data_IF_465022287929
#
_entry.id   IF_465022287929
#
_cell.length_a   1.000
_cell.length_b   1.000
_cell.length_c   1.000
_cell.angle_alpha   90.00
_cell.angle_beta   90.00
_cell.angle_gamma   90.00
#
_symmetry.space_group_name_H-M   'P 1'
#
loop_
_entity.id
_entity.type
_entity.pdbx_description
1 polymer ?
#
# COMPACT_ATOMS: atom_id res chain seq x y z
N UNK A 1 30.86 -12.29 13.30
CA UNK A 1 30.62 -12.72 12.06
C UNK A 1 29.50 -11.98 11.94
N UNK A 2 30.18 -11.07 10.36
CA UNK A 2 28.97 -10.41 9.71
C UNK A 2 28.39 -10.88 8.79
N UNK A 3 27.11 -11.55 9.42
CA UNK A 3 25.98 -12.23 8.01
C UNK A 3 25.35 -11.84 7.49
N UNK A 4 26.23 -11.58 6.12
CA UNK A 4 25.61 -11.08 4.81
C UNK A 4 24.65 -11.74 4.03
N UNK A 5 23.57 -11.53 4.72
CA UNK A 5 22.41 -11.74 4.06
C UNK A 5 22.14 -11.40 2.98
N UNK A 6 21.90 -12.99 2.24
CA UNK A 6 21.76 -12.36 0.36
C UNK A 6 20.98 -11.90 0.13
N UNK A 7 21.40 -10.93 -0.79
CA UNK A 7 20.75 -9.90 -1.98
C UNK A 7 19.89 -10.54 -2.26
N UNK A 8 18.47 -10.01 -1.54
CA UNK A 8 17.27 -10.78 -2.80
C UNK A 8 16.83 -9.06 -3.64
N UNK A 9 17.00 -9.78 -4.76
CA UNK A 9 16.22 -8.79 -6.03
C UNK A 9 15.17 -9.05 -6.15
N UNK A 10 14.21 -7.81 -6.28
CA UNK A 10 13.07 -8.22 -6.58
C UNK A 10 12.44 -7.26 -7.98
N UNK A 11 11.33 -7.82 -8.47
CA UNK A 11 10.82 -7.11 -9.25
C UNK A 11 10.24 -6.04 -8.74
N UNK A 12 9.97 -4.62 -8.93
CA UNK A 12 9.11 -3.80 -8.58
C UNK A 12 8.01 -3.41 -9.53
N UNK A 13 6.65 -3.53 -8.76
CA UNK A 13 5.76 -2.72 -9.65
C UNK A 13 5.03 -1.40 -8.71
N UNK A 14 4.38 -0.43 -9.42
CA UNK A 14 3.22 0.23 -9.11
C UNK A 14 2.22 -0.63 -8.84
N UNK A 15 1.10 -0.72 -7.65
CA UNK A 15 0.10 -1.42 -7.79
C UNK A 15 -1.15 -0.36 -7.69
N UNK A 16 -1.74 0.05 -8.93
CA UNK A 16 -3.06 1.30 -9.00
C UNK A 16 -3.67 0.27 -8.55
N UNK A 17 -4.72 0.75 -7.98
CA UNK A 17 -5.97 0.55 -7.43
C UNK A 17 -7.40 0.60 -8.06
N UNK A 18 -6.85 2.50 -7.82
CA UNK A 18 -7.48 3.32 -8.30
C UNK A 18 -7.17 4.92 -8.40
N UNK A 19 -7.24 5.93 -9.08
CA UNK A 19 -6.55 6.92 -8.96
C UNK A 19 -7.11 7.90 -7.56
N UNK A 20 -6.04 8.13 -7.24
CA UNK A 20 -4.93 8.51 -5.79
C UNK A 20 -4.93 7.54 -4.73
N UNK A 21 -5.11 6.19 -5.05
CA UNK A 21 -4.81 5.15 -4.56
C UNK A 21 -3.79 3.87 -5.39
N UNK A 22 -2.63 3.84 -4.48
CA UNK A 22 -1.49 2.90 -4.89
C UNK A 22 -0.70 2.52 -4.42
N UNK A 23 0.08 1.28 -4.51
CA UNK A 23 1.06 0.93 -3.49
C UNK A 23 2.33 0.45 -4.04
N UNK A 24 3.07 0.11 -3.51
CA UNK A 24 4.50 -0.33 -4.90
C UNK A 24 4.26 -1.53 -3.91
N UNK A 25 4.56 -2.43 -4.66
CA UNK A 25 4.80 -4.08 -4.96
C UNK A 25 5.79 -4.35 -5.37
N UNK A 26 6.46 -5.33 -4.70
CA UNK A 26 7.63 -6.68 -4.96
C UNK A 26 7.52 -7.63 -4.83
N UNK A 27 7.87 -8.07 -6.24
CA UNK A 27 7.51 -9.92 -6.59
C UNK A 27 9.27 -10.28 -6.01
N UNK A 28 9.43 -11.21 -5.06
CA UNK A 28 10.80 -11.86 -5.19
C UNK A 28 10.77 -12.69 -5.94
N UNK A 29 12.24 -13.70 -5.68
CA UNK A 29 12.45 -14.72 -6.68
C UNK A 29 11.87 -15.91 -6.09
N UNK A 30 11.28 -15.77 -4.75
CA UNK A 30 10.34 -17.25 -4.25
C UNK A 30 9.35 -17.16 -4.89
N UNK A 31 8.66 -15.56 -5.62
CA UNK A 31 7.07 -16.14 -5.62
C UNK A 31 6.41 -15.00 -5.17
N UNK A 32 6.75 -14.69 -4.04
CA UNK A 32 6.48 -14.08 -2.84
C UNK A 32 6.36 -12.40 -2.80
N UNK A 33 5.01 -12.19 -2.87
CA UNK A 33 4.48 -10.63 -2.94
C UNK A 33 4.77 -10.02 -1.90
N UNK A 34 5.32 -8.70 -2.03
CA UNK A 34 5.65 -7.76 -0.76
C UNK A 34 5.40 -6.41 -1.03
N UNK A 35 5.21 -5.48 -0.06
CA UNK A 35 4.42 -4.21 -0.16
C UNK A 35 5.05 -3.26 0.54
N UNK A 36 5.61 -2.21 -0.10
CA UNK A 36 6.30 -1.10 0.59
C UNK A 36 5.69 0.00 1.38
N UNK A 37 6.34 -0.29 2.78
CA UNK A 37 5.83 0.26 4.15
C UNK A 37 5.55 1.89 3.74
N UNK A 38 6.39 2.36 3.12
CA UNK A 38 6.16 4.31 2.93
C UNK A 38 4.74 4.39 1.97
N UNK A 39 4.70 3.71 1.21
CA UNK A 39 2.95 3.58 0.24
C UNK A 39 1.88 2.81 1.15
N UNK A 40 1.85 2.08 2.41
CA UNK A 40 0.94 1.17 2.77
C UNK A 40 0.61 2.48 3.64
N UNK A 41 1.26 3.14 4.24
CA UNK A 41 0.72 4.15 5.18
C UNK A 41 -0.36 5.67 4.73
N UNK A 42 0.23 5.90 3.26
CA UNK A 42 -0.29 6.04 2.20
C UNK A 42 -1.85 5.89 1.52
N UNK A 43 -2.21 4.82 1.30
CA UNK A 43 -3.02 4.07 1.29
C UNK A 43 -4.01 3.72 2.32
N UNK A 44 -4.00 3.69 3.42
CA UNK A 44 -4.58 3.60 4.68
C UNK A 44 -4.86 5.29 5.06
N UNK A 45 -4.85 6.44 4.47
CA UNK A 45 -4.64 7.65 5.44
C UNK A 45 -4.16 8.06 6.17
N UNK A 46 -2.66 7.59 6.46
CA UNK A 46 -1.63 7.88 7.50
C UNK A 46 -0.48 8.73 6.93
N UNK A 47 0.28 9.02 8.02
CA UNK A 47 1.62 9.95 7.43
C UNK A 47 2.68 8.67 7.35
N UNK A 48 3.61 9.11 6.51
CA UNK A 48 4.49 8.13 6.23
C UNK A 48 5.47 7.57 7.47
N UNK A 49 5.27 7.93 8.44
CA UNK A 49 6.27 7.12 9.21
C UNK A 49 5.21 5.86 10.71
N UNK A 50 3.69 6.02 10.02
CA UNK A 50 2.94 5.45 10.75
C UNK A 50 3.10 3.82 10.76
N UNK A 51 3.85 3.45 9.94
CA UNK A 51 3.91 1.87 9.40
C UNK A 51 5.13 1.72 10.52
N UNK A 52 5.83 2.44 10.81
CA UNK A 52 7.41 2.29 11.09
C UNK A 52 7.39 2.35 12.84
N UNK A 53 5.97 3.34 12.94
CA UNK A 53 5.63 3.37 14.82
C UNK A 53 4.86 2.42 15.04
N UNK A 54 4.03 1.25 14.35
CA UNK A 54 3.27 0.38 14.27
C UNK A 54 4.53 -0.74 14.85
N UNK A 55 5.01 -0.68 13.76
CA UNK A 55 6.36 -2.27 13.97
C UNK A 55 7.35 -2.04 15.16
N UNK A 56 7.42 -0.30 15.44
CA UNK A 56 8.35 -0.62 16.87
C UNK A 56 7.43 -0.70 18.02
N UNK A 57 6.12 -0.36 18.19
CA UNK A 57 5.81 -0.72 19.20
C UNK A 57 5.47 -2.10 19.23
N UNK A 58 5.01 -2.72 18.25
CA UNK A 58 5.02 -4.15 18.08
C UNK A 58 6.19 -5.17 18.45
N UNK A 59 7.63 -4.49 18.12
CA UNK A 59 8.77 -4.84 19.05
C UNK A 59 9.09 -5.05 20.30
N UNK A 60 8.08 -3.85 20.98
CA UNK A 60 7.97 -3.57 22.29
C UNK A 60 7.29 -4.17 23.05
N UNK A 61 6.35 -4.80 22.53
CA UNK A 61 4.71 -5.50 23.38
C UNK A 61 4.08 -4.52 24.08
N UNK A 62 4.58 -3.44 24.17
CA UNK A 62 3.65 -2.48 24.87
C UNK A 62 2.54 -1.59 24.85
N UNK A 63 1.87 -2.33 23.40
CA UNK A 63 0.48 -1.24 22.99
C UNK A 63 -0.39 -2.37 22.72
N UNK A 64 -2.15 -1.74 23.12
CA UNK A 64 -3.29 -2.54 22.73
C UNK A 64 -3.11 -2.96 20.80
N UNK A 65 -2.78 -2.52 20.49
CA UNK A 65 -2.81 -2.77 18.90
C UNK A 65 -1.49 -3.47 18.66
N UNK A 66 -0.56 -3.71 19.41
CA UNK A 66 0.43 -4.87 19.28
C UNK A 66 0.10 -6.31 19.18
N UNK A 67 -0.68 -6.22 20.31
CA UNK A 67 -1.45 -7.54 20.75
C UNK A 67 -2.31 -7.80 20.14
N UNK A 68 -3.22 -6.71 19.27
CA UNK A 68 -4.26 -7.27 18.36
C UNK A 68 -3.36 -7.53 17.06
N UNK A 69 -2.71 -6.74 16.75
CA UNK A 69 -1.31 -7.44 15.63
C UNK A 69 -1.22 -8.68 15.86
N UNK A 70 -0.43 -8.69 16.68
CA UNK A 70 0.47 -10.78 16.90
C UNK A 70 -0.77 -11.44 16.83
N UNK A 71 -2.09 -11.36 17.77
CA UNK A 71 -3.66 -11.87 17.48
C UNK A 71 -4.00 -12.16 16.21
N UNK A 72 -3.37 -11.43 15.18
CA UNK A 72 -3.97 -11.82 13.91
C UNK A 72 -3.09 -12.45 13.07
N UNK A 73 -1.79 -12.11 13.81
CA UNK A 73 -0.91 -13.30 13.18
C UNK A 73 0.02 -12.36 12.48
N UNK A 74 0.54 -11.30 12.28
CA UNK A 74 1.13 -9.98 11.70
C UNK A 74 2.78 -10.28 12.31
N UNK A 75 3.78 -10.45 11.59
CA UNK A 75 4.43 -10.78 11.94
C UNK A 75 5.47 -9.65 12.54
N UNK A 76 5.29 -8.16 11.46
CA UNK A 76 6.23 -6.94 11.85
C UNK A 76 7.51 -7.44 11.10
N UNK A 77 7.88 -8.33 10.31
CA UNK A 77 9.19 -9.05 9.88
C UNK A 77 9.06 -8.02 8.51
N UNK A 78 10.04 -6.80 8.55
CA UNK A 78 10.38 -6.05 7.64
C UNK A 78 11.51 -6.65 6.39
N UNK A 79 11.13 -7.31 5.64
CA UNK A 79 12.53 -8.11 4.79
C UNK A 79 13.02 -6.18 3.72
N UNK A 80 13.91 -5.74 3.99
CA UNK A 80 15.03 -5.55 2.91
C UNK A 80 15.15 -5.77 1.69
N UNK A 81 14.20 -5.62 0.86
CA UNK A 81 14.63 -6.30 -0.75
C UNK A 81 15.56 -5.01 -1.36
N UNK A 82 16.51 -5.37 -2.24
CA UNK A 82 16.62 -4.30 -3.14
C UNK A 82 16.26 -4.19 -5.07
N UNK A 83 15.99 -3.01 -5.11
CA UNK A 83 15.74 -2.62 -6.47
C UNK A 83 16.52 -2.10 -7.31
N UNK A 84 16.40 -2.82 -8.62
CA UNK A 84 16.92 -1.42 -9.85
C UNK A 84 16.40 0.07 -9.74
N UNK A 85 17.71 0.87 -9.30
CA UNK A 85 17.64 2.01 -9.36
C UNK A 85 16.95 2.80 -10.81
N UNK A 86 15.98 3.41 -11.07
CA UNK A 86 15.41 3.87 -12.07
C UNK A 86 16.31 4.98 -12.64
N UNK A 87 17.21 5.68 -12.26
CA UNK A 87 18.10 6.60 -12.75
C UNK A 87 20.17 6.18 -12.03
N UNK A 88 20.15 5.00 -11.84
CA UNK A 88 21.20 4.37 -11.93
C UNK A 88 21.12 3.14 -12.11
N UNK A 89 22.80 2.20 -12.37
CA UNK A 89 23.21 0.86 -12.60
C UNK A 89 22.85 0.27 -10.81
N UNK A 90 22.58 1.34 -10.13
CA UNK A 90 22.74 0.55 -8.54
C UNK A 90 21.10 0.12 -7.96
N UNK A 91 21.28 -0.93 -7.10
CA UNK A 91 20.51 -0.86 -6.43
C UNK A 91 19.77 -0.15 -4.76
N UNK A 92 18.90 0.27 -4.86
CA UNK A 92 17.95 0.77 -3.96
C UNK A 92 17.52 -0.10 -2.88
N UNK A 93 17.64 0.21 -1.70
CA UNK A 93 17.06 -0.61 -0.78
C UNK A 93 15.45 -0.71 -0.25
N UNK A 94 14.64 -1.00 -0.62
CA UNK A 94 13.08 -0.95 -0.06
C UNK A 94 12.83 -1.76 1.09
N UNK A 95 12.44 -1.13 2.05
CA UNK A 95 11.37 -1.66 3.16
C UNK A 95 10.28 -2.48 3.28
N UNK A 96 9.97 -3.75 2.87
CA UNK A 96 8.81 -4.04 2.72
C UNK A 96 8.12 -4.94 3.28
N UNK A 97 6.84 -5.02 3.65
CA UNK A 97 5.91 -6.37 4.40
C UNK A 97 5.26 -6.85 3.34
N UNK A 98 5.20 -8.49 4.12
CA UNK A 98 4.18 -9.57 3.69
C UNK A 98 2.81 -8.89 2.97
N UNK A 99 2.18 -9.64 2.12
CA UNK A 99 0.83 -9.49 2.23
C UNK A 99 0.03 -9.22 2.72
N UNK A 100 0.06 -10.77 3.98
CA UNK A 100 -0.29 -11.00 5.28
C UNK A 100 -0.17 -9.58 6.50
N UNK A 101 0.96 -8.94 6.37
CA UNK A 101 1.03 -7.93 7.34
C UNK A 101 0.30 -6.96 6.95
N UNK A 102 0.38 -6.27 5.83
CA UNK A 102 -0.50 -5.62 5.22
C UNK A 102 -2.16 -5.81 5.07
N UNK A 103 -2.58 -6.83 4.92
CA UNK A 103 -4.08 -7.24 5.89
C UNK A 103 -4.16 -6.60 7.02
N UNK A 104 -3.36 -7.03 7.79
CA UNK A 104 -3.02 -6.72 9.48
C UNK A 104 -3.26 -5.64 9.72
N UNK A 105 -2.58 -4.58 8.80
CA UNK A 105 -2.48 -3.12 9.24
C UNK A 105 -3.73 -2.17 8.21
N UNK A 106 -4.18 -2.89 7.34
CA UNK A 106 -6.01 -2.30 6.84
C UNK A 106 -6.63 -2.91 7.81
N UNK A 107 -6.73 -4.08 8.26
CA UNK A 107 -8.19 -4.18 9.68
C UNK A 107 -7.79 -3.21 10.43
N UNK A 108 -6.41 -3.04 11.30
CA UNK A 108 -6.09 -2.11 12.17
C UNK A 108 -6.53 -1.14 11.86
N UNK A 109 -6.18 -0.19 10.77
CA UNK A 109 -6.40 1.07 10.20
C UNK A 109 -8.18 1.44 10.60
N UNK A 110 -9.10 0.01 9.91
CA UNK A 110 -10.54 -0.06 10.32
C UNK A 110 -10.63 -0.01 11.41
N UNK A 111 -10.29 -0.53 12.54
CA UNK A 111 -10.67 -0.51 13.65
C UNK A 111 -10.31 0.47 14.50
N UNK A 112 -9.68 1.29 13.87
CA UNK A 112 -8.98 2.64 14.30
C UNK A 112 -9.93 4.04 13.47
N UNK A 113 -11.12 3.44 13.62
CA UNK A 113 -12.30 4.47 12.36
C UNK A 113 -11.69 5.19 11.47
N UNK A 114 -10.79 4.65 10.60
CA UNK A 114 -9.83 5.42 9.19
C UNK A 114 -10.74 4.89 8.35
N UNK A 115 -11.81 5.74 7.48
CA UNK A 115 -12.52 5.56 6.68
C UNK A 115 -11.72 4.95 5.02
N UNK A 116 -10.80 5.74 4.79
CA UNK A 116 -10.16 4.95 3.71
C UNK A 116 -9.64 3.53 4.10
N UNK A 117 -9.49 2.77 5.03
CA UNK A 117 -9.40 1.46 5.18
C UNK A 117 -10.27 0.64 5.27
N UNK A 118 -11.63 1.69 5.97
CA UNK A 118 -12.83 0.44 5.28
C UNK A 118 -13.25 0.49 3.82
N UNK A 119 -13.16 1.39 3.35
CA UNK A 119 -13.64 1.53 1.64
C UNK A 119 -12.43 0.84 0.94
N UNK A 120 -11.56 0.54 1.41
CA UNK A 120 -10.53 -0.56 0.95
C UNK A 120 -10.66 -1.86 1.60
N UNK A 121 -11.27 -1.90 2.39
CA UNK A 121 -11.62 -3.49 2.86
C UNK A 121 -13.16 -3.73 2.02
N UNK A 122 -13.72 -3.07 1.74
CA UNK A 122 -15.44 -3.24 1.01
C UNK A 122 -15.15 -3.21 -0.69
N UNK A 123 -13.98 -2.26 -0.90
CA UNK A 123 -13.70 -2.70 -2.27
C UNK A 123 -12.75 -3.85 -2.45
N UNK A 124 -11.87 -4.09 -1.66
CA UNK A 124 -11.34 -5.63 -1.98
C UNK A 124 -12.23 -6.39 -2.33
N UNK A 125 -13.24 -6.40 -1.04
CA UNK A 125 -14.13 -7.83 -0.76
C UNK A 125 -15.32 -8.10 -2.24
N UNK A 126 -15.77 -6.67 -2.68
CA UNK A 126 -16.59 -6.71 -3.87
C UNK A 126 -16.20 -7.06 -4.75
N UNK A 127 -14.59 -6.60 -5.67
CA UNK A 127 -14.36 -7.45 -6.38
C UNK A 127 -14.29 -9.04 -6.18
N UNK A 128 -13.96 -8.98 -5.28
CA UNK A 128 -13.15 -10.70 -5.05
C UNK A 128 -14.91 -11.55 -4.71
N UNK A 129 -15.63 -11.29 -4.61
CA UNK A 129 -16.62 -11.69 -4.49
C UNK A 129 -17.30 -11.82 -5.56
N UNK A 130 -16.93 -10.84 -6.58
CA UNK A 130 -17.96 -10.96 -7.97
C UNK A 130 -16.63 -12.10 -8.99
N UNK A 131 -15.59 -11.91 -8.38
CA UNK A 131 -14.44 -13.23 -9.19
C UNK A 131 -15.01 -14.53 -8.73
N UNK A 132 -15.59 -15.20 -7.74
CA UNK A 132 -15.84 -16.25 -7.29
C UNK A 132 -17.22 -16.34 -7.76
N UNK A 133 -18.42 -15.58 -7.61
CA UNK A 133 -18.90 -15.79 -8.28
C UNK A 133 -19.27 -15.93 -9.75
N UNK A 134 -18.62 -15.00 -10.85
CA UNK A 134 -18.22 -15.39 -12.04
C UNK A 134 -17.71 -16.76 -12.21
N UNK A 135 -16.39 -17.09 -11.54
CA UNK A 135 -15.85 -18.69 -11.68
C UNK A 135 -17.09 -19.22 -11.08
N UNK A 136 -17.57 -19.26 -10.76
CA UNK A 136 -18.67 -20.53 -10.12
C UNK A 136 -19.55 -20.37 -10.89
N UNK A 137 -19.90 -19.39 -11.75
CA UNK A 137 -21.20 -19.40 -13.16
C UNK A 137 -20.97 -19.44 -14.09
N UNK A 138 -19.09 -20.25 -14.67
CA UNK A 138 -18.69 -20.19 -15.66
C UNK A 138 -18.10 -19.15 -16.43
N UNK A 139 -18.39 -17.76 -16.37
CA UNK A 139 -18.02 -16.93 -16.81
C UNK A 139 -15.72 -16.58 -16.32
N UNK A 140 -16.08 -16.16 -16.90
CA UNK A 140 -13.80 -15.02 -16.57
C UNK A 140 -14.07 -14.14 -15.44
N UNK A 141 -12.73 -14.67 -15.08
CA UNK A 141 -12.68 -13.35 -13.64
C UNK A 141 -12.77 -11.83 -14.84
N UNK A 142 -12.80 -10.71 -13.88
CA UNK A 142 -12.64 -9.41 -14.25
C UNK A 142 -11.30 -9.53 -14.55
N UNK A 143 -10.98 -8.69 -15.58
CA UNK A 143 -9.78 -7.78 -16.30
C UNK A 143 -9.88 -7.39 -15.69
N UNK A 144 -7.86 -6.58 -15.44
CA UNK A 144 -7.43 -5.68 -14.52
C UNK A 144 -8.33 -4.50 -14.54
N UNK A 145 -8.49 -4.14 -16.17
CA UNK A 145 -9.29 -2.88 -16.07
C UNK A 145 -10.88 -2.74 -15.30
N UNK A 146 -11.40 -3.93 -15.83
CA UNK A 146 -12.70 -4.17 -14.93
C UNK A 146 -12.76 -4.24 -13.22
N UNK A 147 -11.71 -4.93 -13.37
CA UNK A 147 -11.24 -4.76 -11.38
C UNK A 147 -11.15 -3.23 -10.95
N UNK A 148 -10.12 -2.89 -11.51
CA UNK A 148 -10.10 -0.77 -11.15
C UNK A 148 -11.24 -0.34 -10.94
N UNK A 149 -11.92 -0.42 -12.27
CA UNK A 149 -13.23 0.18 -12.35
C UNK A 149 -14.04 0.20 -11.22
N UNK A 150 -14.37 -1.37 -11.12
CA UNK A 150 -15.23 -1.62 -9.70
C UNK A 150 -14.84 -1.30 -8.51
N UNK A 151 -13.12 -1.36 -8.63
CA UNK A 151 -12.79 -1.11 -6.86
C UNK A 151 -13.13 0.18 -6.63
N UNK A 152 -12.90 1.09 -7.77
CA UNK A 152 -13.18 2.03 -7.75
C UNK A 152 -14.24 2.69 -7.77
N UNK A 153 -15.29 2.00 -8.08
CA UNK A 153 -16.91 2.70 -7.68
C UNK A 153 -17.25 2.29 -6.67
N UNK A 154 -16.81 0.55 -6.01
CA UNK A 154 -17.24 0.69 -4.45
C UNK A 154 -16.39 1.46 -3.31
N UNK A 155 -15.01 1.60 -3.89
CA UNK A 155 -14.36 2.67 -2.86
C UNK A 155 -15.05 3.99 -3.13
N UNK A 156 -15.28 4.51 -3.90
CA UNK A 156 -15.45 5.90 -4.07
C UNK A 156 -17.05 6.12 -3.33
N UNK A 157 -18.12 5.50 -3.10
CA UNK A 157 -18.71 4.91 -2.52
C UNK A 157 -19.22 4.43 -1.13
N UNK A 158 -17.93 4.36 -0.22
CA UNK A 158 -17.83 3.82 0.88
C UNK A 158 -17.35 5.37 1.86
N UNK A 159 -16.52 6.21 0.57
CA UNK A 159 -16.22 7.24 1.78
C UNK A 159 -16.67 8.80 1.20
N UNK A 160 -17.32 9.40 2.12
CA UNK A 160 -18.57 10.38 1.52
C UNK A 160 -17.90 11.39 0.80
N UNK A 161 -18.70 12.05 -0.01
CA UNK A 161 -18.05 12.96 -1.12
C UNK A 161 -17.84 13.90 -0.80
N UNK A 162 -17.45 14.73 0.43
CA UNK A 162 -16.78 15.71 0.99
C UNK A 162 -15.15 15.09 1.49
N UNK A 163 -15.51 13.87 1.78
CA UNK A 163 -13.70 12.83 1.81
C UNK A 163 -13.29 12.97 0.69
N UNK A 164 -14.08 12.27 -0.25
CA UNK A 164 -13.46 12.04 -1.67
C UNK A 164 -12.94 13.45 -2.46
N UNK A 165 -13.54 14.86 -2.17
CA UNK A 165 -12.98 15.68 -2.99
C UNK A 165 -11.55 16.60 -2.06
N UNK A 166 -11.72 16.08 -0.59
CA UNK A 166 -10.04 16.26 -0.22
C UNK A 166 -9.39 15.56 -0.39
N UNK A 167 -8.99 14.58 -0.64
CA UNK A 167 -8.28 13.27 -0.91
C UNK A 167 -7.91 13.85 -2.62
N UNK A 168 -8.70 14.50 -3.63
CA UNK A 168 -8.25 15.01 -4.91
C UNK A 168 -7.62 16.39 -5.27
N UNK A 169 -8.10 16.85 -3.87
CA UNK A 169 -7.27 18.29 -3.83
C UNK A 169 -5.63 18.14 -3.02
N UNK A 170 -5.88 17.24 -2.29
CA UNK A 170 -4.29 17.00 -2.00
C UNK A 170 -3.56 16.27 -2.97
N UNK A 171 -4.26 15.64 -3.76
CA UNK A 171 -3.42 15.10 -4.92
C UNK A 171 -2.86 16.83 -5.64
N UNK A 172 -3.53 17.56 -5.87
CA UNK A 172 -3.40 18.70 -6.74
C UNK A 172 -2.72 19.75 -6.01
N UNK A 173 -2.59 19.58 -4.67
CA UNK A 173 -1.56 20.84 -3.90
C UNK A 173 -0.41 19.99 -4.05
N UNK A 174 -0.44 18.58 -4.18
CA UNK A 174 1.27 18.02 -4.27
C UNK A 174 1.94 18.52 -5.35
N UNK A 175 0.84 17.93 -6.70
CA UNK A 175 1.01 18.51 -8.18
C UNK A 175 1.68 19.71 -8.12
N UNK A 176 0.75 21.25 -7.19
CA UNK A 176 1.29 22.30 -7.79
C UNK A 176 2.69 22.66 -6.55
N UNK A 177 3.16 22.06 -5.75
CA UNK A 177 4.21 22.02 -4.63
C UNK A 177 5.18 21.52 -5.52
N UNK A 178 5.05 19.90 -6.18
CA UNK A 178 5.95 20.12 -7.08
C UNK A 178 6.45 20.80 -8.74
N UNK A 179 5.56 21.66 -9.20
CA UNK A 179 5.30 22.32 -10.01
C UNK A 179 6.26 23.86 -9.72
N UNK A 180 5.77 24.18 -8.62
CA UNK A 180 6.58 25.49 -8.12
C UNK A 180 8.02 25.24 -7.73
N UNK A 181 7.85 24.15 -7.35
CA UNK A 181 9.96 23.90 -6.91
C UNK A 181 10.55 23.67 -8.15
N UNK A 182 10.39 22.61 -9.15
CA UNK A 182 10.71 22.76 -10.35
C UNK A 182 10.92 24.03 -10.87
N UNK A 183 9.94 24.45 -10.96
CA UNK A 183 10.22 26.29 -11.88
C UNK A 183 10.86 26.97 -11.05
N UNK A 184 11.26 27.33 -9.44
CA UNK A 184 12.40 27.46 -8.72
C UNK A 184 13.92 27.53 -9.03
N UNK A 185 13.87 26.25 -9.42
CA UNK A 185 15.20 25.45 -9.96
C UNK A 185 15.92 25.32 -11.05
N UNK A 186 14.70 26.14 -11.99
CA UNK A 186 15.60 26.57 -13.38
C UNK A 186 15.78 27.89 -13.61
N UNK A 187 15.22 28.78 -12.55
CA UNK A 187 15.71 30.17 -12.95
C UNK A 187 17.59 30.44 -12.78
N UNK A 188 17.80 29.30 -11.75
CA UNK A 188 19.42 29.20 -11.46
C UNK A 188 19.96 28.26 -12.67
N UNK A 189 20.09 28.82 -13.92
CA UNK A 189 21.18 28.87 -14.90
C UNK A 189 21.41 30.27 -15.54
#
# INVERSE_FOLDING_TARGET
MNNISPIIRAKRAVVKFCDGIQVEGYLLPSGEYRVGKASIAGALGYSKDWVRRVISGVASGKSKDTKTLMGWGFSGVASQVKVPSPTNAKYVPADTLSLKDFRCLVRLADRKGKKEASALIDAFLDVGIEDWFRLAFGQSQLTLEEKREKFYRTYAASISFEDWLKMDREDVLMIIESFIFLSRNQQVI
#
